data_IF_582211401759
#
_entry.id   IF_582211401759
#
_cell.length_a   1.000
_cell.length_b   1.000
_cell.length_c   1.000
_cell.angle_alpha   90.00
_cell.angle_beta   90.00
_cell.angle_gamma   90.00
#
_symmetry.space_group_name_H-M   'P 1'
#
loop_
_entity.id
_entity.type
_entity.pdbx_description
1 polymer ?
#
# COMPACT_ATOMS: atom_id res chain seq x y z
N UNK A 1 15.27 -20.74 15.14
CA UNK A 1 14.20 -20.00 15.67
C UNK A 1 12.53 -20.52 14.84
N UNK A 2 11.87 -20.74 15.80
CA UNK A 2 10.60 -21.35 15.30
C UNK A 2 9.79 -20.23 14.04
N UNK A 3 9.49 -21.22 12.48
CA UNK A 3 9.65 -20.60 11.32
C UNK A 3 8.24 -19.34 11.58
N UNK A 4 6.89 -19.66 12.46
CA UNK A 4 6.00 -18.99 13.02
C UNK A 4 6.32 -17.68 13.42
N UNK A 5 7.21 -17.91 14.87
CA UNK A 5 7.88 -16.85 15.17
C UNK A 5 8.86 -15.80 14.78
N UNK A 6 9.79 -16.03 14.14
CA UNK A 6 9.97 -15.77 13.04
C UNK A 6 9.26 -14.61 12.43
N UNK A 7 7.98 -15.34 11.39
CA UNK A 7 7.11 -14.86 10.73
C UNK A 7 6.19 -13.78 11.55
N UNK A 8 5.45 -13.94 12.59
CA UNK A 8 4.98 -13.09 13.14
C UNK A 8 6.02 -11.82 13.75
N UNK A 9 6.96 -11.55 14.48
CA UNK A 9 8.29 -10.67 14.31
C UNK A 9 8.40 -9.89 13.20
N UNK A 10 8.92 -10.47 12.48
CA UNK A 10 8.19 -9.58 10.58
C UNK A 10 7.21 -8.57 10.71
N UNK A 11 6.16 -9.51 10.88
CA UNK A 11 4.25 -9.03 10.82
C UNK A 11 4.37 -7.88 11.82
N UNK A 12 4.77 -7.78 12.96
CA UNK A 12 4.74 -6.73 13.97
C UNK A 12 5.32 -5.66 13.49
N UNK A 13 6.55 -5.43 13.23
CA UNK A 13 7.95 -4.54 12.58
C UNK A 13 6.82 -4.03 11.46
N UNK A 14 6.10 -4.91 10.44
CA UNK A 14 5.66 -4.04 9.26
C UNK A 14 4.41 -3.39 9.77
N UNK A 15 4.00 -3.74 10.70
CA UNK A 15 2.50 -3.03 10.98
C UNK A 15 3.24 -1.92 12.49
N UNK A 16 4.14 -1.85 12.45
CA UNK A 16 4.75 -0.15 12.76
C UNK A 16 5.10 -0.47 14.49
N UNK A 17 5.80 -1.63 14.61
CA UNK A 17 6.26 -1.93 15.92
C UNK A 17 7.54 -1.98 16.31
N UNK A 18 7.80 -1.72 17.53
CA UNK A 18 9.16 -1.03 17.56
C UNK A 18 10.22 -2.54 17.53
N UNK A 19 11.30 -2.89 17.22
CA UNK A 19 12.06 -3.78 17.00
C UNK A 19 12.64 -4.31 18.62
N UNK A 20 12.28 -3.23 19.53
CA UNK A 20 13.15 -3.71 20.97
C UNK A 20 12.07 -4.25 21.59
N UNK A 21 10.91 -4.10 21.06
CA UNK A 21 9.51 -4.28 22.02
C UNK A 21 9.36 -6.18 21.47
N UNK A 22 9.72 -6.33 20.51
CA UNK A 22 9.16 -7.99 19.43
C UNK A 22 10.60 -8.97 20.05
N UNK A 23 10.97 -8.63 20.95
CA UNK A 23 12.18 -9.49 21.45
C UNK A 23 11.34 -10.92 21.57
N UNK A 24 12.17 -12.31 20.84
CA UNK A 24 11.89 -13.42 20.37
C UNK A 24 11.36 -13.84 22.09
N UNK A 25 11.34 -13.79 23.30
CA UNK A 25 10.69 -13.78 24.17
C UNK A 25 9.00 -13.75 24.41
N UNK A 26 8.94 -12.54 24.16
CA UNK A 26 7.49 -11.52 23.61
C UNK A 26 6.58 -12.30 22.90
N UNK A 27 7.50 -12.73 21.52
CA UNK A 27 6.91 -13.21 20.49
C UNK A 27 6.24 -14.70 20.70
N UNK A 28 7.32 -15.43 21.28
CA UNK A 28 6.83 -16.97 21.87
C UNK A 28 5.73 -16.76 22.76
N UNK A 29 5.43 -15.94 23.43
CA UNK A 29 4.49 -16.20 24.25
C UNK A 29 3.20 -15.43 23.33
N UNK A 30 3.01 -14.65 22.74
CA UNK A 30 2.33 -14.33 21.90
C UNK A 30 1.44 -15.86 20.85
N UNK A 31 2.55 -16.23 20.88
CA UNK A 31 2.07 -17.91 19.50
C UNK A 31 2.15 -19.12 20.69
N UNK A 32 1.12 -19.46 21.55
CA UNK A 32 1.07 -20.58 21.92
C UNK A 32 0.53 -21.54 21.17
N UNK A 33 1.19 -23.23 21.27
CA UNK A 33 0.71 -23.98 20.22
C UNK A 33 -0.61 -24.02 19.47
N UNK A 34 -1.13 -23.67 20.26
CA UNK A 34 -2.55 -23.69 20.22
C UNK A 34 -3.35 -22.69 18.98
N UNK A 35 -2.15 -21.77 18.72
CA UNK A 35 -3.04 -20.32 18.51
C UNK A 35 -1.97 -20.15 16.99
N UNK A 36 -1.71 -21.16 16.57
CA UNK A 36 -0.63 -21.05 15.91
C UNK A 36 -1.28 -20.77 14.00
N UNK A 37 -2.75 -21.05 14.04
CA UNK A 37 -3.22 -21.15 12.69
C UNK A 37 -3.72 -20.04 12.81
N UNK A 38 -4.05 -19.62 13.83
CA UNK A 38 -4.89 -17.92 14.11
C UNK A 38 -4.31 -16.73 13.68
N UNK A 39 -2.83 -17.23 14.07
CA UNK A 39 -1.39 -15.91 13.45
C UNK A 39 -1.09 -16.13 12.26
N UNK A 40 -1.21 -17.35 11.86
CA UNK A 40 -0.75 -17.57 10.47
C UNK A 40 -1.77 -16.55 9.73
N UNK A 41 -3.24 -16.94 9.56
CA UNK A 41 -4.45 -16.32 8.87
C UNK A 41 -4.63 -15.24 9.48
N UNK A 42 -3.96 -14.85 9.97
CA UNK A 42 -3.87 -12.88 10.42
C UNK A 42 -2.73 -12.14 9.42
N UNK A 43 -1.84 -12.96 9.90
CA UNK A 43 -0.58 -12.32 8.88
C UNK A 43 -0.26 -12.71 7.62
N UNK A 44 -1.11 -12.95 6.96
CA UNK A 44 -1.81 -13.62 5.65
C UNK A 44 -2.77 -12.94 5.06
N UNK A 45 -3.51 -12.32 5.86
CA UNK A 45 -4.88 -11.06 5.47
C UNK A 45 -4.30 -9.64 5.38
N UNK A 46 -4.18 -9.86 7.08
CA UNK A 46 -3.69 -8.72 7.35
C UNK A 46 -2.84 -7.67 7.16
N UNK A 47 -3.03 -6.62 6.17
CA UNK A 47 -1.90 -5.70 5.63
C UNK A 47 -1.33 -4.65 6.06
N UNK A 48 -0.44 -4.27 6.35
CA UNK A 48 -0.17 -2.49 6.94
C UNK A 48 -1.56 -1.62 5.87
N UNK A 49 -1.63 -0.55 6.60
CA UNK A 49 -2.40 0.58 5.96
C UNK A 49 -2.37 1.01 5.16
N UNK A 50 -1.30 1.31 4.63
CA UNK A 50 -0.40 1.79 4.11
C UNK A 50 0.25 1.32 2.48
N UNK A 51 -0.22 -0.48 2.47
CA UNK A 51 -0.28 -0.87 1.54
C UNK A 51 -1.17 -1.02 1.61
N UNK A 52 -2.07 -1.41 1.72
CA UNK A 52 -3.61 -0.87 1.80
C UNK A 52 -4.00 0.16 0.95
N UNK A 53 -3.92 1.59 1.22
CA UNK A 53 -4.04 2.35 0.86
C UNK A 53 -3.26 2.70 -1.09
N UNK A 54 -2.16 2.12 -1.13
CA UNK A 54 -1.35 2.11 -2.13
C UNK A 54 -2.05 0.64 -3.03
N UNK A 55 -2.55 0.49 -2.70
CA UNK A 55 -3.86 -0.42 -3.88
C UNK A 55 -4.71 -0.36 -3.75
N UNK A 56 -5.79 0.97 -3.35
CA UNK A 56 -7.15 1.89 -3.09
C UNK A 56 -6.08 2.72 -4.04
N UNK A 57 -5.34 3.28 -4.28
CA UNK A 57 -4.76 4.50 -5.29
C UNK A 57 -4.50 3.68 -6.45
N UNK A 58 -3.87 2.39 -6.71
CA UNK A 58 -3.51 1.73 -8.05
C UNK A 58 -4.75 1.28 -8.62
N UNK A 59 -5.56 0.69 -8.01
CA UNK A 59 -6.98 0.64 -8.59
C UNK A 59 -7.93 2.01 -9.25
N UNK A 60 -7.86 2.84 -8.24
CA UNK A 60 -8.16 4.04 -8.81
C UNK A 60 -7.52 4.72 -10.01
N UNK A 61 -6.13 4.71 -10.21
CA UNK A 61 -5.49 5.05 -11.38
C UNK A 61 -5.71 3.75 -12.53
N UNK A 62 -5.71 2.96 -12.41
CA UNK A 62 -6.03 1.96 -13.36
C UNK A 62 -7.79 2.29 -14.23
N UNK A 63 -8.25 2.46 -13.04
CA UNK A 63 -9.81 3.52 -13.84
C UNK A 63 -9.87 4.47 -14.02
N UNK A 64 -8.87 5.46 -13.91
CA UNK A 64 -8.68 6.88 -14.32
C UNK A 64 -8.15 6.52 -15.99
N UNK A 65 -6.84 5.41 -16.14
CA UNK A 65 -6.59 5.26 -17.27
C UNK A 65 -6.98 4.58 -18.28
N UNK A 66 -8.47 3.66 -17.93
CA UNK A 66 -9.32 3.31 -18.76
C UNK A 66 -10.44 4.44 -19.24
N UNK A 67 -10.04 5.71 -18.89
CA UNK A 67 -11.14 6.73 -18.89
C UNK A 67 -10.65 7.95 -19.64
N UNK A 68 -8.97 7.64 -19.40
CA UNK A 68 -7.93 8.42 -20.50
C UNK A 68 -7.89 8.35 -22.27
N UNK A 69 -9.03 7.66 -22.57
CA UNK A 69 -9.29 7.77 -24.37
C UNK A 69 -9.40 9.54 -24.13
N UNK A 70 -8.76 10.38 -24.92
CA UNK A 70 -9.10 11.57 -24.91
C UNK A 70 -10.39 11.46 -26.05
N UNK A 71 -11.08 12.14 -25.68
CA UNK A 71 -12.72 12.42 -27.01
C UNK A 71 -11.65 13.16 -27.73
N UNK A 72 -11.09 12.74 -28.99
CA UNK A 72 -10.88 13.30 -29.91
C UNK A 72 -11.59 14.06 -31.05
N UNK A 73 -12.22 14.67 -29.94
CA UNK A 73 -13.42 15.90 -30.78
C UNK A 73 -12.88 16.87 -30.39
N UNK A 74 -12.75 17.92 -31.71
CA UNK A 74 -12.51 19.33 -31.96
C UNK A 74 -13.83 19.90 -30.86
N UNK A 75 -13.40 20.96 -30.16
CA UNK A 75 -14.19 21.62 -29.35
C UNK A 75 -15.21 22.47 -30.35
N UNK A 76 -16.10 22.03 -30.67
CA UNK A 76 -17.23 22.14 -31.51
C UNK A 76 -18.42 23.33 -31.04
N UNK A 77 -19.01 22.90 -29.91
CA UNK A 77 -19.92 23.55 -28.89
C UNK A 77 -19.92 23.40 -27.03
N UNK A 78 -20.18 24.03 -26.46
CA UNK A 78 -20.02 24.47 -25.34
C UNK A 78 -19.87 22.85 -24.45
N UNK A 79 -20.36 22.04 -24.43
CA UNK A 79 -20.45 20.73 -23.74
C UNK A 79 -19.43 20.30 -24.41
N UNK A 80 -18.67 20.02 -25.72
CA UNK A 80 -17.34 19.51 -25.35
C UNK A 80 -16.30 20.46 -24.57
N UNK A 81 -16.53 21.85 -24.55
CA UNK A 81 -15.50 22.58 -23.59
C UNK A 81 -15.66 22.31 -22.20
N UNK A 82 -16.95 22.06 -21.92
CA UNK A 82 -17.08 21.39 -20.31
C UNK A 82 -16.58 20.16 -20.24
N UNK A 83 -16.65 19.39 -21.28
CA UNK A 83 -16.26 17.63 -21.14
C UNK A 83 -14.21 18.03 -21.33
N UNK A 84 -13.94 18.58 -22.02
CA UNK A 84 -12.73 18.76 -22.13
C UNK A 84 -11.66 19.40 -20.79
N UNK A 85 -12.56 20.58 -19.86
CA UNK A 85 -12.29 21.19 -18.52
C UNK A 85 -12.57 20.05 -17.23
N UNK A 86 -13.36 19.41 -17.85
CA UNK A 86 -13.30 17.91 -17.05
C UNK A 86 -12.68 16.44 -17.32
N UNK A 87 -11.75 16.98 -17.90
CA UNK A 87 -11.05 15.71 -18.47
C UNK A 87 -9.68 16.41 -18.42
N UNK A 88 -9.40 17.86 -17.93
CA UNK A 88 -7.95 17.93 -17.51
C UNK A 88 -7.66 18.09 -16.33
N UNK A 89 -9.22 18.57 -15.52
CA UNK A 89 -9.50 18.29 -14.06
C UNK A 89 -8.95 16.62 -13.68
N UNK A 90 -9.23 15.55 -14.52
CA UNK A 90 -9.22 14.02 -13.86
C UNK A 90 -7.71 13.87 -14.32
N UNK A 91 -7.22 14.76 -15.64
CA UNK A 91 -5.27 14.16 -15.28
C UNK A 91 -5.03 14.81 -13.87
N UNK A 92 -5.30 16.15 -13.81
CA UNK A 92 -4.36 16.69 -12.90
C UNK A 92 -4.63 16.07 -11.56
N UNK A 93 -5.68 15.62 -11.27
CA UNK A 93 -5.91 14.57 -10.22
C UNK A 93 -5.43 13.16 -10.47
N UNK A 94 -5.09 12.60 -11.42
CA UNK A 94 -4.53 11.58 -11.54
C UNK A 94 -2.97 11.68 -11.66
N UNK A 95 -2.26 12.89 -12.10
CA UNK A 95 -0.97 13.22 -12.06
C UNK A 95 -0.63 13.69 -10.13
N UNK A 96 -1.48 14.24 -9.61
CA UNK A 96 -1.34 13.86 -8.62
C UNK A 96 -1.44 12.44 -7.23
N UNK A 97 -2.22 11.78 -8.05
CA UNK A 97 -2.03 10.44 -7.58
C UNK A 97 -0.87 9.67 -7.67
N UNK A 98 -0.46 10.01 -9.09
CA UNK A 98 0.45 8.96 -9.61
C UNK A 98 2.09 9.60 -8.57
N UNK A 99 1.91 11.13 -8.27
CA UNK A 99 2.81 11.46 -7.34
C UNK A 99 2.68 10.83 -5.92
N UNK A 100 1.96 10.86 -5.42
CA UNK A 100 1.78 10.09 -4.01
C UNK A 100 1.89 8.39 -4.07
N UNK A 101 1.52 8.00 -5.40
CA UNK A 101 2.13 6.48 -4.83
C UNK A 101 3.76 6.56 -5.30
N UNK A 102 4.40 7.30 -6.12
CA UNK A 102 5.97 7.64 -6.17
C UNK A 102 6.26 7.46 -4.82
N UNK A 103 5.98 8.91 -3.98
CA UNK A 103 6.54 8.83 -2.44
C UNK A 103 6.10 7.64 -1.68
N UNK A 104 5.01 7.09 -1.84
CA UNK A 104 4.76 5.84 -0.75
C UNK A 104 5.79 4.89 -1.06
N UNK A 105 5.65 4.64 -2.31
CA UNK A 105 6.78 3.84 -2.63
C UNK A 105 8.06 3.97 -2.65
N UNK A 106 9.22 4.88 -2.31
CA UNK A 106 9.81 5.70 -1.85
C UNK A 106 10.63 5.53 -0.77
N UNK A 107 9.07 5.70 0.29
CA UNK A 107 9.35 5.69 1.68
C UNK A 107 9.23 4.12 1.84
N UNK A 108 8.24 2.82 0.88
CA UNK A 108 8.32 1.87 1.66
C UNK A 108 9.42 1.05 1.33
N UNK A 109 10.32 1.74 0.18
CA UNK A 109 11.39 0.94 -0.01
C UNK A 109 12.94 1.32 0.94
N UNK A 110 12.57 2.83 1.78
CA UNK A 110 13.62 3.49 2.86
C UNK A 110 13.48 2.16 4.16
N UNK A 111 12.22 2.03 4.33
CA UNK A 111 11.80 1.47 5.47
C UNK A 111 12.32 -0.35 5.33
N UNK A 112 11.95 -0.92 4.14
CA UNK A 112 12.69 -2.17 3.66
C UNK A 112 14.31 -2.26 3.72
N UNK A 113 14.76 -1.38 3.57
CA UNK A 113 16.37 -1.10 3.92
C UNK A 113 16.88 -0.67 5.23
N UNK A 114 15.97 0.08 6.16
CA UNK A 114 16.13 -0.26 7.09
C UNK A 114 15.82 -1.81 8.20
N UNK A 115 15.00 -2.43 7.54
CA UNK A 115 14.40 -3.71 8.30
C UNK A 115 15.86 -4.45 8.13
N UNK A 116 16.57 -4.06 6.45
CA UNK A 116 17.81 -5.64 5.99
C UNK A 116 18.88 -4.90 6.84
N UNK A 117 19.30 -3.98 7.28
CA UNK A 117 20.39 -3.36 7.97
C UNK A 117 20.66 -3.72 9.60
N UNK A 118 19.49 -3.89 9.91
CA UNK A 118 19.19 -4.12 11.25
C UNK A 118 19.12 -5.82 11.76
N UNK A 119 19.05 -6.21 10.67
CA UNK A 119 18.98 -7.80 10.03
C UNK A 119 19.96 -8.81 9.78
#
# INVERSE_FOLDING_TARGET
MDKDTANLKKWLITMGMDVNDCTDEVVKKLIPPQRRDMWRNIIKHVKPAEEVNLIKKSLLLHKLIKRKKPLMAKVEDEDDLLNALVYEDLLTHYMKIEKEIVDIKTKNYEVQKNIKTIS
#
